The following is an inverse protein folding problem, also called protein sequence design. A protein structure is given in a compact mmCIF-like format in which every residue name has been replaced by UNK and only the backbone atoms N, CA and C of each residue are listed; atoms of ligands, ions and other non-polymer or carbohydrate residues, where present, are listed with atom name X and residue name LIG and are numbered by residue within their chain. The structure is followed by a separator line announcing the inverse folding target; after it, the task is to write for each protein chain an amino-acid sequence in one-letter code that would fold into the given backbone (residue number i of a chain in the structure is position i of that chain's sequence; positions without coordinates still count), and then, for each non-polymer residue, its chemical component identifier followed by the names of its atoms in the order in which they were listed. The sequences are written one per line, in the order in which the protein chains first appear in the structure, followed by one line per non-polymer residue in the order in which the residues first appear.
data_IF_029860496392
#
_entry.id   IF_029860496392
#
_cell.length_a   1.000
_cell.length_b   1.000
_cell.length_c   1.000
_cell.angle_alpha   90.00
_cell.angle_beta   90.00
_cell.angle_gamma   90.00
#
_symmetry.space_group_name_H-M   'P 1'
#
loop_
_entity.id
_entity.type
_entity.pdbx_description
1 polymer ?
#
# COMPACT_ATOMS: atom_id res chain seq x y z
N UNK A 1 21.77 -12.26 -14.37
CA UNK A 1 20.38 -12.81 -14.06
C UNK A 1 19.18 -12.63 -13.05
N UNK A 2 20.27 -11.83 -12.17
CA UNK A 2 19.47 -11.94 -10.43
C UNK A 2 18.32 -10.61 -10.34
N UNK A 3 18.26 -9.93 -11.53
CA UNK A 3 17.20 -8.91 -11.28
C UNK A 3 15.86 -9.08 -11.81
N UNK A 4 15.45 -10.26 -12.59
CA UNK A 4 14.29 -9.92 -12.80
C UNK A 4 13.10 -10.63 -12.18
N UNK A 5 13.36 -11.48 -11.56
CA UNK A 5 12.40 -12.25 -10.35
C UNK A 5 12.35 -10.81 -9.09
N UNK A 6 12.74 -10.26 -9.04
CA UNK A 6 12.67 -8.57 -7.87
C UNK A 6 12.41 -7.75 -8.15
N UNK A 7 12.85 -7.41 -9.76
CA UNK A 7 11.79 -6.01 -10.45
C UNK A 7 10.04 -6.43 -11.01
N UNK A 8 9.64 -7.67 -11.32
CA UNK A 8 8.46 -8.30 -11.11
C UNK A 8 7.75 -7.98 -9.72
N UNK A 9 8.65 -8.78 -8.73
CA UNK A 9 8.24 -8.47 -7.40
C UNK A 9 8.05 -6.89 -6.75
N UNK A 10 8.66 -6.21 -7.11
CA UNK A 10 8.64 -4.83 -7.44
C UNK A 10 7.13 -4.43 -8.14
N UNK A 11 7.37 -4.36 -9.22
CA UNK A 11 6.03 -4.28 -9.88
C UNK A 11 4.88 -5.17 -9.67
N UNK A 12 4.64 -5.91 -9.31
CA UNK A 12 3.66 -6.75 -8.54
C UNK A 12 3.44 -6.01 -7.10
N UNK A 13 4.10 -5.78 -6.49
CA UNK A 13 4.01 -5.22 -5.01
C UNK A 13 3.27 -3.46 -5.30
N UNK A 14 3.80 -2.98 -6.06
CA UNK A 14 3.25 -1.66 -6.70
C UNK A 14 2.14 -1.33 -7.39
N UNK A 15 1.78 -2.59 -7.85
CA UNK A 15 0.17 -2.55 -8.28
C UNK A 15 -0.61 -3.10 -7.57
N UNK A 16 -0.16 -3.88 -6.63
CA UNK A 16 -1.16 -3.75 -5.29
C UNK A 16 -1.24 -2.96 -4.21
N UNK A 17 -0.40 -2.32 -4.26
CA UNK A 17 -0.52 -0.97 -3.24
C UNK A 17 -1.25 0.08 -3.95
N UNK A 18 -1.07 0.29 -5.34
CA UNK A 18 -2.39 1.13 -6.51
C UNK A 18 -3.73 0.67 -6.29
N UNK A 19 -4.05 -0.29 -6.42
CA UNK A 19 -4.99 -1.15 -5.96
C UNK A 19 -5.55 -1.15 -4.34
N UNK A 20 -5.11 -1.22 -4.14
CA UNK A 20 -5.13 -0.59 -2.45
C UNK A 20 -5.82 0.79 -1.91
N UNK A 21 -5.15 1.75 -2.80
CA UNK A 21 -5.02 3.08 -2.59
C UNK A 21 -6.65 3.34 -3.91
N UNK A 22 -6.99 2.82 -4.77
CA UNK A 22 -8.01 3.39 -5.57
C UNK A 22 -9.11 2.90 -4.31
N UNK A 23 -9.30 1.08 -3.96
CA UNK A 23 -9.78 1.05 -2.80
C UNK A 23 -10.56 2.22 -1.73
N UNK A 24 -9.19 2.63 -1.05
CA UNK A 24 -9.38 3.13 -0.02
C UNK A 24 -9.68 4.59 -0.55
N UNK A 25 -9.97 5.13 -1.49
CA UNK A 25 -10.81 6.32 -1.97
C UNK A 25 -12.59 6.01 -2.77
N UNK A 26 -12.50 4.93 -2.69
CA UNK A 26 -13.68 4.36 -3.15
C UNK A 26 -14.47 4.01 -1.73
N UNK A 27 -13.51 3.37 -0.66
CA UNK A 27 -14.21 3.54 0.87
C UNK A 27 -14.46 5.11 1.54
N UNK A 28 -13.74 5.66 1.00
CA UNK A 28 -13.88 7.34 1.37
C UNK A 28 -15.19 7.71 0.58
N UNK A 29 -15.27 7.92 -0.50
CA UNK A 29 -16.59 8.25 -1.34
C UNK A 29 -17.66 7.59 -0.88
N UNK A 30 -17.76 6.77 -1.06
CA UNK A 30 -18.58 5.20 -0.39
C UNK A 30 -19.24 6.14 1.39
N UNK A 31 -18.37 6.11 2.40
CA UNK A 31 -18.63 6.68 3.56
C UNK A 31 -19.40 7.89 3.11
N UNK A 32 -18.64 9.01 2.33
CA UNK A 32 -19.24 10.40 2.91
C UNK A 32 -20.58 10.31 2.12
N UNK A 33 -21.25 9.34 1.07
CA UNK A 33 -22.09 9.40 0.69
C UNK A 33 -23.56 7.95 1.45
N UNK A 34 -23.00 7.34 2.59
CA UNK A 34 -23.65 6.48 3.25
C UNK A 34 -23.94 7.44 4.49
N UNK A 35 -22.89 8.69 4.93
CA UNK A 35 -23.38 9.02 6.42
C UNK A 35 -24.31 10.15 5.88
N UNK A 36 -23.94 10.76 4.38
CA UNK A 36 -25.02 12.02 3.76
C UNK A 36 -26.73 11.40 3.92
N UNK A 37 -27.08 10.14 3.16
CA UNK A 37 -28.05 9.55 2.83
C UNK A 37 -28.75 8.58 4.57
N UNK A 38 -27.38 8.62 5.48
CA UNK A 38 -27.92 7.93 7.11
C UNK A 38 -28.97 9.32 7.62
N UNK A 39 -28.40 10.37 7.45
CA UNK A 39 -28.37 12.08 8.02
C UNK A 39 -29.86 12.41 7.07
N UNK A 40 -30.01 12.36 5.91
CA UNK A 40 -31.27 12.51 5.20
C UNK A 40 -32.42 11.70 5.49
N UNK A 41 -32.08 10.42 5.96
CA UNK A 41 -33.09 9.57 6.53
C UNK A 41 -33.11 9.41 7.99
N UNK A 42 -32.66 10.31 9.05
CA UNK A 42 -32.93 10.72 10.43
C UNK A 42 -32.40 9.38 11.00
N UNK A 43 -31.79 8.22 10.27
CA UNK A 43 -31.35 6.72 10.83
C UNK A 43 -29.75 6.77 11.54
N UNK A 44 -30.04 6.64 12.76
CA UNK A 44 -28.38 6.17 13.74
C UNK A 44 -27.49 5.21 12.60
N UNK A 45 -26.16 5.17 12.53
CA UNK A 45 -25.73 3.93 11.91
C UNK A 45 -25.42 2.82 13.63
N UNK A 46 -26.01 1.67 13.95
CA UNK A 46 -26.09 1.30 15.01
C UNK A 46 -24.70 0.59 14.90
N UNK A 47 -24.13 -0.07 14.36
CA UNK A 47 -22.82 -0.47 14.55
C UNK A 47 -21.74 0.65 15.60
N UNK A 48 -21.89 2.18 14.50
CA UNK A 48 -21.00 3.11 15.34
C UNK A 48 -21.74 3.57 16.32
N UNK A 49 -22.97 3.55 16.71
CA UNK A 49 -23.52 3.72 18.02
C UNK A 49 -22.97 2.75 19.04
N UNK A 50 -22.68 1.34 19.00
CA UNK A 50 -22.48 0.71 20.03
C UNK A 50 -20.84 0.55 19.74
N UNK A 51 -20.34 0.50 18.77
CA UNK A 51 -18.63 0.48 18.34
C UNK A 51 -18.11 1.69 18.68
N UNK A 52 -18.52 2.82 18.41
CA UNK A 52 -17.71 4.24 17.94
C UNK A 52 -17.37 4.26 16.96
N UNK A 53 -17.45 2.97 15.76
CA UNK A 53 -16.82 3.12 14.56
C UNK A 53 -17.79 2.12 13.43
N UNK A 54 -17.98 2.77 12.16
CA UNK A 54 -18.76 1.92 11.34
C UNK A 54 -18.33 1.02 10.53
N UNK A 55 -18.48 0.37 9.69
CA UNK A 55 -18.00 -0.53 8.74
C UNK A 55 -17.04 0.16 8.47
N UNK A 56 -17.20 0.99 7.82
CA UNK A 56 -16.54 1.66 6.57
C UNK A 56 -15.46 2.29 7.39
N UNK A 57 -15.54 2.77 8.65
CA UNK A 57 -14.30 3.51 8.91
C UNK A 57 -13.28 2.14 9.61
N UNK A 58 -13.95 1.05 10.14
CA UNK A 58 -12.89 -0.06 10.06
C UNK A 58 -11.96 -0.90 8.91
N UNK A 59 -13.12 -0.55 7.60
CA UNK A 59 -12.74 -0.82 5.99
C UNK A 59 -11.53 -0.14 5.88
N UNK A 60 -11.69 1.37 6.10
CA UNK A 60 -10.50 2.29 5.86
C UNK A 60 -9.28 2.33 6.64
N UNK A 61 -9.54 2.12 7.86
CA UNK A 61 -7.97 1.40 9.06
C UNK A 61 -7.44 0.28 8.42
N UNK A 62 -8.11 -0.15 8.04
CA UNK A 62 -7.76 -1.89 7.61
C UNK A 62 -6.82 -1.72 6.33
N UNK A 63 -7.83 -1.02 5.19
CA UNK A 63 -6.49 -0.23 3.95
C UNK A 63 -5.62 0.52 4.13
N UNK A 64 -6.14 1.21 4.99
CA UNK A 64 -4.49 2.53 5.55
C UNK A 64 -3.26 1.43 5.89
N UNK A 65 -3.71 0.39 6.68
CA UNK A 65 -2.72 -0.56 7.51
C UNK A 65 -1.99 -1.65 5.97
N UNK A 66 -2.72 -1.50 4.84
CA UNK A 66 -2.84 -2.98 4.20
C UNK A 66 -1.17 -1.96 3.31
N UNK A 67 -1.67 -0.32 2.95
CA UNK A 67 -1.06 0.23 2.01
C UNK A 67 0.47 0.72 2.58
N UNK A 68 0.38 0.76 4.27
CA UNK A 68 1.71 0.84 4.91
C UNK A 68 2.49 -0.62 5.11
N UNK A 69 1.81 -1.67 4.65
CA UNK A 69 2.67 -2.43 4.78
C UNK A 69 3.43 -2.83 3.26
N UNK A 70 2.43 -2.71 2.29
CA UNK A 70 3.39 -2.73 0.93
C UNK A 70 4.38 -1.86 0.53
N UNK A 71 3.93 -0.12 1.43
CA UNK A 71 4.94 0.93 1.47
C UNK A 71 6.20 0.20 1.96
N UNK A 72 6.29 -0.74 3.00
CA UNK A 72 7.44 -1.27 4.15
C UNK A 72 8.11 -2.26 3.20
N UNK A 73 7.35 -3.14 2.35
CA UNK A 73 7.73 -4.54 1.69
C UNK A 73 8.95 -3.77 -0.05
N UNK A 74 7.67 -2.77 -0.14
CA UNK A 74 8.90 -1.64 -1.65
C UNK A 74 10.26 -1.22 -1.13
N UNK A 75 10.14 -0.39 0.13
CA UNK A 75 11.21 0.13 0.96
C UNK A 75 12.00 -1.01 0.67
N UNK A 76 11.72 -2.06 1.28
CA UNK A 76 12.85 -2.99 1.88
C UNK A 76 13.51 -3.72 0.24
N UNK A 77 12.84 -3.93 -0.62
CA UNK A 77 13.21 -4.36 -2.04
C UNK A 77 13.91 -3.45 -2.59
N UNK A 78 13.76 -2.03 -2.48
CA UNK A 78 14.68 -1.03 -3.57
C UNK A 78 15.78 -0.81 -2.30
N UNK A 79 16.10 -0.96 -1.38
CA UNK A 79 17.33 -0.87 -0.39
C UNK A 79 18.18 -1.84 -0.60
N UNK A 80 17.82 -3.56 -0.40
CA UNK A 80 18.46 -4.55 -1.20
C UNK A 80 18.77 -4.89 -2.56
N UNK A 81 18.18 -3.98 -3.71
CA UNK A 81 18.54 -4.02 -4.71
C UNK A 81 20.00 -2.82 -4.76
N UNK A 82 19.44 -1.74 -4.24
CA UNK A 82 21.17 -0.68 -4.25
C UNK A 82 22.05 -1.59 -4.08
N UNK A 83 22.19 -2.15 -2.31
CA UNK A 83 23.28 -3.00 -2.45
C UNK A 83 23.46 -3.69 -3.12
N UNK A 84 22.85 -4.69 -3.85
CA UNK A 84 23.32 -5.14 -4.58
C UNK A 84 23.90 -5.05 -5.92
N UNK A 85 23.44 -3.71 -6.05
CA UNK A 85 23.91 -2.99 -7.55
C UNK A 85 25.45 -2.58 -7.16
N UNK A 86 25.66 -1.97 -5.75
CA UNK A 86 26.88 -1.06 -5.72
C UNK A 86 27.95 -2.48 -5.19
N UNK A 87 27.74 -3.62 -4.65
CA UNK A 87 28.06 -4.80 -4.92
C UNK A 87 29.14 -5.26 -5.93
N UNK A 88 28.02 -4.77 -7.03
CA UNK A 88 28.48 -5.23 -8.64
C UNK A 88 29.45 -4.86 -9.31
N UNK A 89 29.45 -3.41 -8.59
CA UNK A 89 30.39 -2.40 -9.10
C UNK A 89 32.16 -2.47 -8.65
N UNK A 90 32.12 -2.53 -7.14
CA UNK A 90 33.27 -2.95 -6.45
C UNK A 90 34.12 -3.91 -7.20
N UNK A 91 34.03 -4.76 -8.28
CA UNK A 91 34.38 -6.04 -8.44
C UNK A 91 35.07 -5.44 -9.92
N UNK A 92 33.78 -4.66 -10.80
CA UNK A 92 33.62 -4.32 -11.86
C UNK A 92 35.01 -3.34 -12.53
N UNK A 93 35.27 -2.09 -11.13
CA UNK A 93 35.97 -0.71 -11.78
C UNK A 93 37.77 -1.61 -10.95
N UNK A 94 37.69 -2.44 -10.70
CA UNK A 94 39.10 -3.28 -9.82
C UNK A 94 39.58 -3.96 -11.12
N UNK A 95 38.92 -4.74 -12.25
CA UNK A 95 39.24 -5.28 -13.36
C UNK A 95 39.23 -4.36 -14.40
N UNK A 96 38.74 -3.09 -14.42
CA UNK A 96 39.28 -2.20 -15.81
C UNK A 96 40.09 -1.10 -15.39
N UNK A 97 40.89 -1.19 -14.05
CA UNK A 97 42.16 -0.46 -13.51
C UNK A 97 43.60 -1.44 -14.16
N UNK A 98 43.09 -2.45 -14.15
CA UNK A 98 44.52 -3.48 -14.02
C UNK A 98 45.03 -3.75 -15.72
#
# INVERSE_FOLDING_TARGET
MIDNAKQRMIAETTKRRDEAVALLRSLLDAKSISEKNLADLQKPDLLKQVTGRSSMDNAIASTRRLIDSFNRVLDDLRRNLSEDDLALIGPLEASLSA
#
